data_IF_421904204307
#
_entry.id   IF_421904204307
#
_cell.length_a   1.000
_cell.length_b   1.000
_cell.length_c   1.000
_cell.angle_alpha   90.00
_cell.angle_beta   90.00
_cell.angle_gamma   90.00
#
_symmetry.space_group_name_H-M   'P 1'
#
loop_
_entity.id
_entity.type
_entity.pdbx_description
1 polymer ?
#
# COMPACT_ATOMS: atom_id res chain seq x y z
N UNK A 1 -6.09 -39.23 12.25
CA UNK A 1 -4.83 -38.71 11.36
C UNK A 1 -6.35 -37.44 10.32
N UNK A 2 -6.06 -36.52 9.96
CA UNK A 2 -6.40 -35.41 9.28
C UNK A 2 -5.73 -34.64 8.87
N UNK A 3 -4.44 -34.34 7.56
CA UNK A 3 -3.08 -33.25 7.44
C UNK A 3 -4.27 -32.62 6.76
N UNK A 4 -4.17 -31.45 7.83
CA UNK A 4 -4.96 -30.51 7.09
C UNK A 4 -3.41 -29.25 7.11
N UNK A 5 -2.43 -29.27 5.99
CA UNK A 5 -1.74 -28.54 5.37
C UNK A 5 -2.62 -27.87 5.20
N UNK A 6 -2.53 -26.56 5.83
CA UNK A 6 -3.29 -25.20 5.11
C UNK A 6 -1.82 -24.43 4.05
N UNK A 7 -2.07 -25.28 3.00
CA UNK A 7 -1.03 -24.16 1.84
C UNK A 7 -1.14 -23.16 1.61
N UNK A 8 0.10 -22.62 2.42
CA UNK A 8 0.16 -21.40 3.04
C UNK A 8 0.24 -20.77 1.48
N UNK A 9 -0.84 -19.86 1.31
CA UNK A 9 -0.62 -19.18 0.08
C UNK A 9 0.16 -18.18 -0.17
N UNK A 10 1.34 -18.26 -1.81
CA UNK A 10 2.63 -17.55 -1.03
C UNK A 10 1.95 -16.12 -1.78
N UNK A 11 2.43 -15.08 -0.81
CA UNK A 11 2.18 -13.56 -1.26
C UNK A 11 3.14 -13.33 -2.04
N UNK A 12 2.93 -12.48 -3.26
CA UNK A 12 3.54 -11.65 -4.17
C UNK A 12 3.18 -10.37 -4.25
N UNK A 13 3.92 -9.84 -3.72
CA UNK A 13 4.50 -8.27 -4.25
C UNK A 13 4.93 -7.82 -5.10
N UNK A 14 3.76 -7.02 -5.99
CA UNK A 14 4.10 -6.80 -7.27
C UNK A 14 4.02 -5.05 -7.54
N UNK A 15 4.83 -4.73 -8.63
CA UNK A 15 4.85 -3.22 -8.62
C UNK A 15 5.07 -3.23 -10.51
N UNK A 16 4.91 -2.27 -11.37
CA UNK A 16 5.03 -2.14 -12.43
C UNK A 16 5.40 -0.34 -12.46
N UNK A 17 6.19 -0.40 -13.95
CA UNK A 17 6.20 0.91 -14.46
C UNK A 17 5.42 0.66 -15.96
N UNK A 18 6.04 1.97 -16.99
CA UNK A 18 6.01 1.55 -18.16
C UNK A 18 6.93 0.47 -18.73
N UNK A 19 7.68 0.48 -18.63
CA UNK A 19 9.23 -0.37 -19.16
C UNK A 19 9.50 -1.76 -18.37
N UNK A 20 9.00 -1.90 -17.27
CA UNK A 20 9.19 -3.45 -16.25
C UNK A 20 8.28 -3.87 -15.37
N UNK A 21 8.24 -4.64 -14.89
CA UNK A 21 7.31 -5.17 -13.62
C UNK A 21 8.53 -6.08 -12.87
N UNK A 22 8.44 -5.43 -11.43
CA UNK A 22 9.25 -6.41 -10.24
C UNK A 22 7.82 -7.15 -9.41
N UNK A 23 8.69 -8.41 -9.23
CA UNK A 23 7.52 -9.47 -8.66
C UNK A 23 8.26 -9.74 -7.33
N UNK A 24 8.01 -9.51 -6.42
CA UNK A 24 8.90 -10.24 -4.73
C UNK A 24 8.38 -10.88 -4.05
N UNK A 25 8.51 -11.93 -3.53
CA UNK A 25 8.30 -12.71 -2.34
C UNK A 25 9.06 -12.92 -1.67
N UNK A 26 9.38 -13.21 0.10
CA UNK A 26 10.07 -13.25 0.94
C UNK A 26 11.73 -14.16 0.46
N UNK A 27 11.63 -14.84 -1.02
CA UNK A 27 13.05 -15.42 -1.18
C UNK A 27 13.38 -15.61 -2.44
N UNK A 28 12.66 -14.44 -2.92
CA UNK A 28 12.17 -14.28 -4.82
C UNK A 28 12.34 -13.21 -4.89
N UNK A 29 13.10 -12.03 -6.02
CA UNK A 29 12.41 -11.14 -6.51
C UNK A 29 13.09 -11.61 -8.12
N UNK A 30 11.90 -11.19 -8.76
CA UNK A 30 11.80 -11.64 -10.53
C UNK A 30 11.36 -10.46 -11.38
N UNK A 31 12.35 -10.43 -12.07
CA UNK A 31 11.88 -8.69 -12.91
C UNK A 31 10.83 -9.11 -14.31
N UNK A 32 9.96 -8.13 -15.24
CA UNK A 32 9.64 -8.74 -16.53
C UNK A 32 9.63 -7.79 -17.33
N UNK A 33 10.01 -7.64 -18.95
CA UNK A 33 9.91 -6.39 -19.50
C UNK A 33 8.34 -6.19 -19.80
N UNK A 34 7.31 -7.58 -19.98
CA UNK A 34 5.96 -7.35 -20.19
C UNK A 34 5.07 -8.31 -18.50
N UNK A 35 3.88 -7.33 -19.02
CA UNK A 35 3.14 -7.71 -18.05
C UNK A 35 2.09 -9.32 -18.27
N UNK A 36 2.45 -9.72 -19.64
CA UNK A 36 2.46 -10.84 -19.79
C UNK A 36 3.28 -12.17 -19.29
N UNK A 37 4.29 -11.60 -19.50
CA UNK A 37 5.55 -12.72 -18.60
C UNK A 37 5.24 -12.44 -17.44
N UNK A 38 4.66 -11.23 -16.55
CA UNK A 38 3.93 -11.87 -14.51
C UNK A 38 3.20 -12.69 -14.85
N UNK A 39 2.14 -12.29 -15.96
CA UNK A 39 1.14 -13.70 -15.65
C UNK A 39 1.08 -15.08 -15.56
N UNK A 40 2.16 -15.01 -16.58
CA UNK A 40 2.32 -16.60 -16.87
C UNK A 40 3.44 -16.93 -15.81
N UNK A 41 4.53 -15.95 -14.97
CA UNK A 41 4.88 -16.54 -13.71
C UNK A 41 4.34 -16.47 -12.57
N UNK A 42 2.87 -15.90 -12.56
CA UNK A 42 2.49 -15.73 -11.37
C UNK A 42 1.57 -17.50 -11.16
N UNK A 43 1.57 -18.18 -10.14
CA UNK A 43 0.69 -19.26 -9.90
C UNK A 43 -1.25 -19.13 -10.02
N UNK A 44 -1.09 -19.94 -10.18
CA UNK A 44 -2.28 -20.46 -10.40
C UNK A 44 -3.55 -19.52 -8.75
N UNK A 45 -2.62 -20.19 -7.92
CA UNK A 45 -3.42 -20.05 -6.57
C UNK A 45 -2.05 -18.83 -5.59
N UNK A 46 -2.21 -18.01 -5.97
CA UNK A 46 -1.46 -17.21 -4.95
C UNK A 46 -2.36 -16.01 -4.30
N UNK A 47 -1.55 -15.26 -3.76
CA UNK A 47 -2.43 -13.82 -2.92
C UNK A 47 -1.02 -12.99 -3.97
N UNK A 48 -1.74 -12.08 -4.26
CA UNK A 48 -1.38 -10.88 -4.94
C UNK A 48 -1.48 -9.33 -3.96
N UNK A 49 -0.29 -8.48 -3.81
CA UNK A 49 -0.39 -7.55 -3.39
C UNK A 49 0.49 -6.66 -4.41
N UNK A 50 -0.25 -5.49 -4.66
CA UNK A 50 0.10 -4.64 -5.66
C UNK A 50 -0.13 -3.13 -4.93
N UNK A 51 0.87 -2.55 -5.20
CA UNK A 51 1.50 -1.44 -4.49
C UNK A 51 0.69 -0.61 -6.33
N UNK A 52 -0.37 0.51 -5.68
CA UNK A 52 -1.46 1.11 -6.49
C UNK A 52 -0.47 2.46 -5.81
N UNK A 53 -0.21 3.42 -7.04
CA UNK A 53 0.47 4.90 -7.31
C UNK A 53 -0.58 5.46 -6.35
N UNK A 54 0.38 6.23 -5.40
CA UNK A 54 -0.55 6.75 -4.26
C UNK A 54 -1.71 7.94 -4.27
N UNK A 55 -1.27 9.07 -5.65
CA UNK A 55 -2.16 10.04 -6.26
C UNK A 55 -3.76 9.06 -7.00
N UNK A 56 -3.51 8.05 -6.83
CA UNK A 56 -4.73 7.33 -6.87
C UNK A 56 -6.17 6.90 -6.07
N UNK A 57 -5.07 7.04 -5.11
CA UNK A 57 -5.71 6.70 -3.68
C UNK A 57 -6.22 8.33 -3.07
N UNK A 58 -7.50 8.98 -2.87
CA UNK A 58 -8.00 9.49 -2.22
C UNK A 58 -8.16 8.85 -0.95
N UNK A 59 -7.43 9.90 0.42
CA UNK A 59 -7.80 9.45 1.84
C UNK A 59 -7.68 10.90 2.30
N UNK A 60 -8.27 10.38 3.50
CA UNK A 60 -8.42 11.48 4.50
C UNK A 60 -8.98 11.08 5.87
N UNK A 61 -8.53 11.78 6.97
CA UNK A 61 -8.93 11.29 8.23
C UNK A 61 -10.00 12.47 9.19
N UNK A 62 -10.48 11.64 9.71
CA UNK A 62 -11.53 12.12 10.46
C UNK A 62 -11.47 11.47 11.88
N UNK A 63 -12.37 12.81 12.63
CA UNK A 63 -12.24 12.41 14.28
C UNK A 63 -13.51 12.58 14.68
N UNK A 64 -14.18 11.35 14.86
CA UNK A 64 -15.54 11.12 15.28
C UNK A 64 -15.35 10.47 16.85
N UNK A 65 -16.88 10.57 17.43
CA UNK A 65 -17.38 10.48 18.71
C UNK A 65 -17.33 9.01 18.58
N UNK A 66 -17.33 8.25 19.70
CA UNK A 66 -17.56 6.89 19.63
C UNK A 66 -19.01 6.36 19.06
N UNK A 67 -18.55 5.78 17.87
CA UNK A 67 -19.80 5.28 17.46
C UNK A 67 -20.30 3.52 17.58
N UNK A 68 -21.38 3.13 17.46
CA UNK A 68 -21.66 1.87 17.37
C UNK A 68 -22.03 1.22 15.89
N UNK A 69 -21.42 0.17 15.55
CA UNK A 69 -20.67 -0.49 14.49
C UNK A 69 -22.02 0.60 12.71
N UNK A 70 -23.02 0.12 13.38
CA UNK A 70 -24.05 0.77 12.31
C UNK A 70 -24.27 2.30 12.07
N UNK A 71 -24.29 3.46 13.34
CA UNK A 71 -23.94 4.66 13.20
C UNK A 71 -22.64 5.21 12.73
N UNK A 72 -21.68 4.17 13.00
CA UNK A 72 -20.26 4.45 11.89
C UNK A 72 -20.30 4.03 10.46
N UNK A 73 -20.58 2.92 10.03
CA UNK A 73 -21.03 2.59 8.99
C UNK A 73 -21.98 3.75 7.75
N UNK A 74 -22.97 4.16 8.27
CA UNK A 74 -23.94 5.44 7.73
C UNK A 74 -23.31 6.64 7.66
N UNK A 75 -22.67 6.98 9.25
CA UNK A 75 -21.17 8.25 8.90
C UNK A 75 -20.36 8.09 7.64
N UNK A 76 -19.66 7.05 7.58
CA UNK A 76 -18.56 6.86 6.94
C UNK A 76 -19.66 7.66 5.06
N UNK A 77 -20.23 6.40 4.77
CA UNK A 77 -20.96 6.89 3.78
C UNK A 77 -21.62 8.01 3.52
N UNK A 78 -22.12 8.94 4.57
CA UNK A 78 -22.50 10.28 4.31
C UNK A 78 -21.06 11.07 3.97
N UNK A 79 -19.83 10.99 4.98
CA UNK A 79 -18.72 11.44 4.76
C UNK A 79 -18.30 11.30 3.18
N UNK A 80 -18.70 10.82 2.64
CA UNK A 80 -17.72 10.12 1.56
C UNK A 80 -18.47 10.73 0.38
N UNK A 81 -20.17 10.71 0.62
CA UNK A 81 -21.02 11.55 -0.12
C UNK A 81 -20.58 12.85 -0.14
N UNK A 82 -20.33 13.45 0.95
CA UNK A 82 -19.94 14.98 1.19
C UNK A 82 -18.60 15.52 0.52
N UNK A 83 -17.55 14.26 0.63
CA UNK A 83 -16.36 14.91 0.52
C UNK A 83 -15.70 14.69 -1.08
N UNK A 84 -16.28 13.36 -2.06
CA UNK A 84 -15.90 12.85 -2.97
C UNK A 84 -17.17 13.56 -4.16
N UNK A 85 -16.33 14.18 -5.54
CA UNK A 85 -17.31 14.77 -6.32
C UNK A 85 -18.35 13.07 -7.23
N UNK A 86 -17.68 11.66 -6.78
CA UNK A 86 -18.08 10.94 -7.52
C UNK A 86 -18.86 9.71 -6.52
N UNK A 87 -20.13 9.26 -7.19
CA UNK A 87 -21.23 8.27 -6.85
C UNK A 87 -20.47 7.20 -6.06
N UNK A 88 -20.86 6.54 -4.82
CA UNK A 88 -20.47 5.30 -4.39
C UNK A 88 -20.63 4.32 -5.07
N UNK A 89 -21.15 3.99 -6.08
CA UNK A 89 -21.28 3.02 -7.26
C UNK A 89 -20.09 3.11 -7.94
N UNK A 90 -19.19 4.20 -7.93
CA UNK A 90 -18.06 4.44 -8.84
C UNK A 90 -17.14 3.97 -8.25
N UNK A 91 -16.70 4.22 -6.55
CA UNK A 91 -15.82 4.04 -5.83
C UNK A 91 -15.42 2.59 -5.49
N UNK A 92 -14.39 2.07 -5.12
CA UNK A 92 -14.20 1.24 -3.91
C UNK A 92 -13.88 2.19 -2.93
N UNK A 93 -14.42 1.52 -1.11
CA UNK A 93 -13.95 2.39 -0.46
C UNK A 93 -13.49 1.43 1.25
N UNK A 94 -12.29 1.94 1.44
CA UNK A 94 -11.85 0.84 2.84
C UNK A 94 -11.87 1.86 3.62
N UNK A 95 -11.55 1.94 5.03
CA UNK A 95 -11.26 2.48 6.21
C UNK A 95 -10.37 1.73 7.43
N UNK A 96 -9.56 2.67 8.16
CA UNK A 96 -9.20 2.02 9.29
C UNK A 96 -9.68 3.05 10.44
N UNK A 97 -10.33 2.08 11.45
CA UNK A 97 -10.63 2.69 12.99
C UNK A 97 -9.17 2.71 13.93
N UNK A 98 -9.12 3.56 14.35
CA UNK A 98 -8.22 3.75 15.46
C UNK A 98 -8.98 4.22 16.83
N UNK A 99 -9.35 3.66 18.20
CA UNK A 99 -9.51 4.42 19.34
C UNK A 99 -8.89 5.21 19.77
N UNK A 100 -9.29 6.67 20.20
CA UNK A 100 -8.38 7.92 20.75
C UNK A 100 -8.99 8.23 21.57
N UNK A 101 -8.93 7.84 23.04
CA UNK A 101 -9.76 8.67 23.82
C UNK A 101 -10.94 8.36 23.92
N UNK A 102 -11.84 9.54 23.91
CA UNK A 102 -13.26 9.53 23.84
C UNK A 102 -14.30 9.72 21.90
N UNK A 103 -13.01 9.42 21.61
CA UNK A 103 -13.18 9.55 19.76
C UNK A 103 -12.53 8.32 19.06
N UNK A 104 -12.93 8.24 17.76
CA UNK A 104 -12.41 7.52 16.85
C UNK A 104 -11.80 7.86 16.11
N UNK A 105 -10.96 7.90 15.83
CA UNK A 105 -9.69 7.91 14.21
C UNK A 105 -9.77 7.42 13.39
N UNK A 106 -10.67 7.68 12.02
CA UNK A 106 -10.59 6.84 10.75
C UNK A 106 -9.98 7.22 10.07
N UNK A 107 -9.39 6.61 9.35
CA UNK A 107 -8.57 6.83 8.23
C UNK A 107 -9.41 6.21 6.73
N UNK A 108 -9.84 7.05 5.88
CA UNK A 108 -10.45 6.88 4.84
C UNK A 108 -9.72 6.48 3.79
N UNK A 109 -10.24 5.79 2.92
CA UNK A 109 -9.27 5.29 1.72
C UNK A 109 -10.38 4.93 0.67
N UNK A 110 -10.46 5.59 -0.62
CA UNK A 110 -11.14 5.40 -1.70
C UNK A 110 -10.64 5.50 -2.89
N UNK A 111 -11.03 4.91 -3.44
CA UNK A 111 -10.28 4.76 -5.33
C UNK A 111 -11.58 4.79 -6.47
N UNK A 112 -11.35 4.51 -7.59
CA UNK A 112 -12.28 4.36 -8.79
C UNK A 112 -12.44 3.22 -9.25
N UNK A 113 -13.75 2.78 -9.40
CA UNK A 113 -13.80 1.12 -9.37
C UNK A 113 -13.53 0.48 -10.89
N UNK A 114 -13.23 1.64 -11.62
CA UNK A 114 -12.69 1.42 -12.98
C UNK A 114 -11.04 1.72 -13.15
N UNK A 115 -10.79 2.16 -12.12
CA UNK A 115 -8.98 1.73 -12.09
C UNK A 115 -8.35 0.79 -12.24
N UNK A 116 -9.74 -0.63 -11.71
CA UNK A 116 -8.73 -2.15 -12.12
C UNK A 116 -9.67 -2.36 -13.67
N UNK A 117 -9.96 -1.35 -14.69
CA UNK A 117 -9.69 -1.85 -16.04
C UNK A 117 -8.41 -0.70 -16.82
N UNK A 118 -7.97 0.22 -15.87
CA UNK A 118 -6.41 0.56 -16.31
C UNK A 118 -5.53 -0.70 -16.20
N UNK A 119 -5.96 -1.50 -14.91
CA UNK A 119 -4.84 -2.40 -14.59
C UNK A 119 -4.54 -3.48 -15.49
N UNK A 120 -3.45 -3.97 -15.18
CA UNK A 120 -3.27 -4.96 -16.32
C UNK A 120 -3.93 -6.05 -16.40
N UNK A 121 -4.13 -7.45 -17.03
CA UNK A 121 -4.41 -8.33 -16.99
C UNK A 121 -4.34 -9.31 -16.13
N UNK A 122 -3.13 -9.36 -15.58
CA UNK A 122 -2.89 -10.57 -14.47
C UNK A 122 -3.49 -9.63 -13.35
N UNK A 123 -4.71 -8.70 -13.64
CA UNK A 123 -5.11 -8.21 -12.13
C UNK A 123 -6.80 -9.03 -11.99
N UNK A 124 -7.01 -9.42 -13.00
CA UNK A 124 -7.74 -10.36 -12.87
C UNK A 124 -7.86 -11.49 -11.77
N UNK A 125 -7.22 -11.47 -11.41
CA UNK A 125 -6.77 -12.25 -9.76
C UNK A 125 -7.37 -11.85 -8.63
N UNK A 126 -8.17 -12.41 -7.86
CA UNK A 126 -8.04 -11.60 -6.18
C UNK A 126 -7.11 -10.73 -5.96
N UNK A 127 -6.58 -9.50 -6.36
CA UNK A 127 -5.63 -8.42 -5.87
C UNK A 127 -5.97 -7.74 -4.56
N UNK A 128 -5.24 -7.31 -3.66
CA UNK A 128 -5.58 -6.86 -2.31
C UNK A 128 -4.59 -5.56 -2.98
N UNK A 129 -5.15 -4.33 -3.08
CA UNK A 129 -4.60 -2.92 -3.20
C UNK A 129 -4.03 -2.23 -1.98
N UNK A 130 -3.13 -1.46 -2.27
CA UNK A 130 -1.97 -1.20 -0.87
C UNK A 130 -1.20 0.25 -1.88
N UNK A 131 -1.02 0.82 -0.77
CA UNK A 131 -0.63 2.51 -1.02
C UNK A 131 1.20 1.82 -1.69
N UNK A 132 1.45 2.60 -2.72
CA UNK A 132 3.09 2.63 -2.78
C UNK A 132 3.72 3.18 -1.55
N UNK A 133 3.27 4.28 -0.91
CA UNK A 133 4.06 5.08 0.19
C UNK A 133 4.40 3.78 1.61
N UNK A 134 3.00 2.92 1.35
CA UNK A 134 3.08 2.45 2.99
C UNK A 134 4.25 1.14 2.60
N UNK A 135 3.99 0.84 1.02
CA UNK A 135 4.86 -0.23 0.69
C UNK A 135 6.64 -0.13 1.27
N UNK A 136 6.51 1.35 0.58
CA UNK A 136 7.99 1.78 0.30
C UNK A 136 8.11 1.72 1.69
N UNK A 137 7.84 2.37 2.59
CA UNK A 137 7.92 2.69 3.94
C UNK A 137 8.12 1.09 4.98
N UNK A 138 7.49 -0.05 4.32
CA UNK A 138 7.62 -0.85 4.73
C UNK A 138 8.84 -1.68 4.55
N UNK A 139 9.02 -1.69 3.22
CA UNK A 139 10.43 -2.31 2.74
C UNK A 139 11.31 -1.36 3.38
N UNK A 140 11.90 -0.45 3.41
CA UNK A 140 12.87 0.84 4.19
C UNK A 140 12.84 0.41 5.59
N UNK A 141 12.00 -0.12 6.65
CA UNK A 141 12.04 -0.47 7.26
C UNK A 141 12.24 -1.76 7.91
N UNK A 142 11.90 -2.91 7.09
CA UNK A 142 12.56 -4.05 6.77
C UNK A 142 13.88 -3.87 6.60
N UNK A 143 14.49 -3.79 5.50
CA UNK A 143 15.52 -3.75 5.39
C UNK A 143 16.50 -2.72 5.46
N UNK A 144 15.96 -2.09 6.48
CA UNK A 144 16.96 -1.60 8.13
C UNK A 144 16.85 -1.85 8.98
N UNK A 145 15.81 -3.07 9.15
CA UNK A 145 16.13 -3.87 10.61
C UNK A 145 14.87 -2.83 11.79
N UNK A 146 14.58 -2.02 11.27
CA UNK A 146 13.89 -1.04 12.02
C UNK A 146 12.39 -1.59 12.77
N UNK A 147 11.49 -1.19 13.87
CA UNK A 147 10.55 -1.31 14.49
C UNK A 147 9.46 -0.63 13.50
N UNK A 148 8.22 -1.43 12.63
CA UNK A 148 7.21 -0.47 12.25
C UNK A 148 6.59 0.50 13.31
N UNK A 149 6.37 -0.13 14.51
CA UNK A 149 5.69 0.88 15.80
C UNK A 149 6.22 2.07 16.42
N UNK A 150 8.06 2.44 15.69
CA UNK A 150 8.12 3.73 15.61
C UNK A 150 8.26 4.34 13.63
N UNK A 151 7.07 4.24 13.08
CA UNK A 151 7.30 4.38 11.70
C UNK A 151 6.60 6.32 11.58
N UNK A 152 6.02 6.92 12.88
CA UNK A 152 6.32 8.20 12.77
C UNK A 152 7.45 9.11 12.93
N UNK A 153 8.47 8.22 13.09
CA UNK A 153 10.02 8.62 13.23
C UNK A 153 10.53 8.96 12.35
N UNK A 154 10.32 8.10 11.20
CA UNK A 154 11.17 8.35 10.06
C UNK A 154 10.50 8.71 8.89
N UNK A 155 11.88 9.48 8.14
CA UNK A 155 11.30 9.98 6.88
C UNK A 155 11.90 8.25 5.85
N UNK A 156 11.04 9.11 4.50
CA UNK A 156 11.27 7.71 3.54
C UNK A 156 11.51 8.74 2.30
N UNK A 157 12.89 8.89 0.96
CA UNK A 157 12.40 8.82 -0.50
C UNK A 157 11.63 8.72 -0.88
N UNK A 158 11.33 9.81 -1.88
CA UNK A 158 9.94 9.39 -2.73
C UNK A 158 10.30 10.67 -4.05
N UNK A 159 10.19 9.70 -5.08
CA UNK A 159 11.04 10.66 -6.09
C UNK A 159 12.16 11.99 -5.51
N UNK A 160 11.51 13.47 -5.55
CA UNK A 160 12.02 14.20 -5.60
C UNK A 160 12.17 14.93 -4.28
N UNK A 161 11.30 14.17 -3.72
CA UNK A 161 10.51 14.35 -2.11
C UNK A 161 11.14 13.62 -1.38
N UNK A 162 10.87 13.90 0.28
CA UNK A 162 10.60 13.17 1.39
C UNK A 162 8.86 12.76 1.68
N UNK A 163 8.52 12.09 2.33
CA UNK A 163 7.54 11.90 3.14
C UNK A 163 7.41 11.05 4.67
N UNK A 164 6.53 10.71 5.39
CA UNK A 164 6.74 10.52 6.66
C UNK A 164 5.04 10.01 6.59
N UNK A 165 4.79 9.33 7.40
CA UNK A 165 3.28 8.51 7.47
C UNK A 165 3.19 8.63 8.91
N UNK A 166 2.03 9.31 9.35
CA UNK A 166 1.97 9.61 11.05
C UNK A 166 0.05 9.72 10.98
N UNK A 167 0.01 9.77 12.25
CA UNK A 167 -1.32 9.81 12.85
C UNK A 167 -2.02 10.69 11.71
N UNK A 168 -1.54 12.30 11.45
CA UNK A 168 -2.47 13.05 10.61
C UNK A 168 -2.78 12.15 8.97
N UNK A 169 -1.92 11.30 8.60
CA UNK A 169 -1.81 10.77 7.46
C UNK A 169 -0.40 11.00 7.00
N UNK A 170 -0.09 10.77 5.51
CA UNK A 170 0.97 11.32 4.83
C UNK A 170 1.13 12.73 4.41
N UNK A 171 2.74 12.84 5.22
CA UNK A 171 2.96 14.42 4.78
C UNK A 171 4.61 14.27 4.01
N UNK A 172 4.16 15.21 3.09
CA UNK A 172 5.64 15.18 2.23
C UNK A 172 6.54 16.79 2.44
N UNK A 173 7.29 16.64 2.11
CA UNK A 173 8.96 17.30 2.40
C UNK A 173 9.87 17.30 0.79
N UNK A 174 9.90 18.97 0.66
CA UNK A 174 10.97 19.32 -0.24
C UNK A 174 12.00 19.54 0.35
N UNK A 175 11.77 19.26 1.31
CA UNK A 175 13.83 19.55 2.33
C UNK A 175 13.26 18.54 3.37
N UNK A 176 13.77 17.65 3.52
CA UNK A 176 14.29 17.09 5.09
C UNK A 176 14.22 17.93 6.11
N UNK A 177 13.60 17.83 7.25
CA UNK A 177 13.69 18.54 8.80
C UNK A 177 14.86 18.07 8.90
N UNK A 178 15.41 19.34 9.76
CA UNK A 178 16.62 19.14 10.84
C UNK A 178 16.01 17.96 12.13
N UNK A 179 17.52 16.94 12.29
CA UNK A 179 17.01 15.87 13.07
C UNK A 179 16.01 14.95 12.71
N UNK A 180 15.78 14.90 11.52
CA UNK A 180 14.98 13.70 10.68
C UNK A 180 15.89 12.37 10.85
N UNK A 181 15.18 11.05 10.89
CA UNK A 181 15.85 9.79 10.87
C UNK A 181 15.70 9.70 9.58
N UNK A 182 16.20 9.75 8.41
CA UNK A 182 16.12 9.21 7.10
C UNK A 182 16.10 7.76 6.60
N UNK A 183 15.46 6.93 6.10
CA UNK A 183 16.06 5.75 6.00
C UNK A 183 16.28 5.22 4.70
N UNK A 184 16.94 4.73 4.09
CA UNK A 184 17.64 4.53 2.75
C UNK A 184 17.94 3.34 2.31
N UNK A 185 17.34 2.90 1.15
CA UNK A 185 18.19 1.67 0.36
C UNK A 185 18.72 1.96 -0.79
N UNK A 186 19.91 1.69 -0.95
CA UNK A 186 20.70 1.39 -2.22
C UNK A 186 21.71 0.09 -2.59
N UNK A 187 21.29 -0.37 -3.73
CA UNK A 187 21.36 -1.58 -4.37
C UNK A 187 22.43 -0.83 -5.97
N UNK A 188 23.52 -0.62 -5.96
CA UNK A 188 24.20 -0.37 -7.16
C UNK A 188 24.17 -1.65 -8.55
N UNK A 189 23.01 -2.31 -7.58
CA UNK A 189 22.57 -3.47 -9.27
C UNK A 189 21.62 -3.02 -9.32
N UNK A 190 20.49 -1.93 -9.00
CA UNK A 190 19.36 -1.46 -10.15
C UNK A 190 19.72 0.30 -10.15
N UNK A 191 19.10 0.12 -11.12
CA UNK A 191 18.98 1.21 -11.68
C UNK A 191 17.56 2.42 -10.45
N UNK A 192 17.98 3.52 -10.77
CA UNK A 192 17.02 4.49 -9.51
C UNK A 192 15.56 3.93 -9.45
N UNK A 193 15.02 3.63 -10.72
CA UNK A 193 13.55 3.78 -11.45
C UNK A 193 13.16 2.02 -10.86
N UNK A 194 14.48 1.20 -11.04
CA UNK A 194 14.14 -0.03 -10.58
C UNK A 194 14.62 -0.63 -9.17
N UNK A 195 15.46 0.39 -8.81
CA UNK A 195 15.18 0.36 -6.46
C UNK A 195 13.95 0.72 -6.39
N UNK A 196 13.15 1.80 -6.91
CA UNK A 196 11.65 2.21 -6.52
C UNK A 196 10.66 1.16 -6.62
N UNK A 197 10.92 0.28 -8.15
CA UNK A 197 10.51 -0.71 -7.84
C UNK A 197 9.96 -1.85 -7.04
N UNK A 198 11.39 -2.18 -6.97
CA UNK A 198 11.91 -3.37 -5.62
C UNK A 198 11.36 -2.77 -4.67
N UNK A 199 11.38 -1.72 -3.75
CA UNK A 199 11.01 -1.28 -2.70
C UNK A 199 9.51 -1.18 -2.21
N UNK A 200 8.52 -0.87 -3.67
CA UNK A 200 7.36 -0.96 -3.78
C UNK A 200 7.13 -2.50 -3.75
N UNK A 201 7.70 -3.33 -4.54
CA UNK A 201 7.34 -4.76 -4.86
C UNK A 201 7.48 -5.64 -2.98
N UNK A 202 8.95 -5.47 -3.08
CA UNK A 202 9.16 -6.05 -1.13
C UNK A 202 7.95 -5.41 -0.25
N UNK A 203 7.56 -4.28 0.12
CA UNK A 203 6.67 -3.56 0.77
C UNK A 203 5.43 -4.26 0.88
N UNK A 204 5.21 -4.42 -0.85
CA UNK A 204 3.84 -5.04 -0.83
C UNK A 204 3.77 -6.49 -0.43
N UNK A 205 4.84 -7.43 -0.62
CA UNK A 205 5.06 -9.00 -0.44
C UNK A 205 5.23 -8.94 0.84
N UNK A 206 5.51 -7.98 2.19
CA UNK A 206 5.56 -7.94 3.30
C UNK A 206 3.68 -7.77 4.08
N UNK A 207 3.20 -7.30 3.07
CA UNK A 207 1.37 -7.11 3.82
C UNK A 207 0.77 -7.49 4.57
N UNK A 208 0.76 -7.35 6.07
CA UNK A 208 0.30 -8.37 6.64
C UNK A 208 -1.55 -7.76 7.15
N UNK A 209 -2.04 -7.17 6.84
CA UNK A 209 -3.45 -7.08 6.40
C UNK A 209 -3.45 -5.48 7.78
N UNK A 210 -2.83 -5.14 8.44
CA UNK A 210 -2.97 -4.80 9.71
C UNK A 210 -2.61 -3.04 9.44
N UNK A 211 -3.13 -2.36 7.84
CA UNK A 211 -2.84 -0.60 7.76
C UNK A 211 -3.85 -0.63 7.38
#
# INVERSE_FOLDING_TARGET
MCFSSSMQTTQYGIALNENCSCCVTPSLTQWFETQHQLAEFLPIKCRVIYALPHQHIWRKIFFLPLLNKQNLHAKIVRLLKQELPLSLEEICFDYYIQPIAQSLRIALFALRKNYHTQLPLILSKDVIFDCELHCIARALLYLNQQDSAQIEQFYFPFEQQFFTLQNSGVQFYTTLPEQSQLLTFVNNSYRKDEQMLYLKALGASLWNGEE
#
